data_IF_444145776434
#
_entry.id   IF_444145776434
#
_cell.length_a   1.000
_cell.length_b   1.000
_cell.length_c   1.000
_cell.angle_alpha   90.00
_cell.angle_beta   90.00
_cell.angle_gamma   90.00
#
_symmetry.space_group_name_H-M   'P 1'
#
loop_
_entity.id
_entity.type
_entity.pdbx_description
1 polymer ?
#
# COMPACT_ATOMS: atom_id res chain seq x y z
N UNK A 1 1.61 21.22 -20.91
CA UNK A 1 2.28 20.32 -20.52
C UNK A 1 2.14 20.51 -18.70
N UNK A 2 1.68 19.76 -18.41
CA UNK A 2 1.50 19.08 -16.21
C UNK A 2 2.96 19.36 -16.40
N UNK A 3 3.22 20.32 -15.17
CA UNK A 3 4.69 20.18 -14.74
C UNK A 3 4.69 19.18 -13.20
N UNK A 4 6.19 18.53 -13.21
CA UNK A 4 6.46 17.65 -11.84
C UNK A 4 6.17 16.55 -11.94
N UNK A 5 5.62 16.29 -10.75
CA UNK A 5 5.48 14.56 -10.99
C UNK A 5 4.02 14.33 -10.03
N UNK A 6 3.26 13.02 -10.19
CA UNK A 6 2.08 12.90 -9.61
C UNK A 6 2.26 11.54 -9.61
N UNK A 7 2.11 10.98 -7.56
CA UNK A 7 2.05 9.70 -6.88
C UNK A 7 0.67 9.27 -6.96
N UNK A 8 0.15 7.68 -7.27
CA UNK A 8 -0.76 7.84 -7.01
C UNK A 8 -0.54 6.80 -5.64
N UNK A 9 -1.59 6.19 -4.57
CA UNK A 9 -1.11 5.26 -3.91
C UNK A 9 -2.15 4.63 -3.41
N UNK A 10 -2.25 3.61 -3.11
CA UNK A 10 -3.22 2.57 -2.35
C UNK A 10 -2.50 1.82 -1.51
N UNK A 11 -3.57 0.97 -0.33
CA UNK A 11 -2.85 -0.20 0.72
C UNK A 11 -3.25 -1.13 0.24
N UNK A 12 -2.27 -2.30 0.67
CA UNK A 12 -3.13 -3.79 1.68
C UNK A 12 -2.19 -4.23 2.26
N UNK A 13 -3.21 -4.63 3.06
CA UNK A 13 -3.21 -5.50 4.35
C UNK A 13 -2.64 -7.05 3.85
N UNK A 14 -1.56 -7.23 4.66
CA UNK A 14 -1.10 -8.83 4.20
C UNK A 14 -1.20 -9.80 5.19
N UNK A 15 -1.90 -11.01 5.16
CA UNK A 15 -1.31 -12.07 6.62
C UNK A 15 0.15 -12.58 5.83
N UNK A 16 0.33 -13.18 7.66
CA UNK A 16 1.71 -14.15 7.62
C UNK A 16 1.77 -14.85 6.69
N UNK A 17 0.40 -15.81 6.59
CA UNK A 17 0.21 -17.08 5.48
C UNK A 17 0.31 -16.83 4.00
N UNK A 18 0.63 -15.39 3.36
CA UNK A 18 -0.08 -14.63 2.20
C UNK A 18 1.56 -14.24 0.97
N UNK A 19 2.72 -14.41 1.84
CA UNK A 19 4.01 -13.99 1.03
C UNK A 19 5.63 -13.65 2.07
N UNK A 20 6.79 -14.25 1.30
CA UNK A 20 7.38 -14.83 2.25
C UNK A 20 7.89 -15.09 3.00
N UNK A 21 8.55 -16.42 2.91
CA UNK A 21 9.20 -16.82 4.01
C UNK A 21 9.58 -16.82 5.58
N UNK A 22 8.83 -17.42 5.98
CA UNK A 22 9.47 -18.11 7.29
C UNK A 22 8.18 -17.87 8.64
N UNK A 23 7.15 -17.20 8.59
CA UNK A 23 6.31 -16.95 9.75
C UNK A 23 4.83 -17.77 9.61
N UNK A 24 4.39 -18.55 10.61
CA UNK A 24 3.99 -19.18 10.92
C UNK A 24 2.46 -18.63 11.41
N UNK A 25 1.50 -19.22 11.31
CA UNK A 25 -0.30 -19.34 11.30
C UNK A 25 -0.81 -17.72 10.79
N UNK A 26 -1.16 -17.39 9.50
CA UNK A 26 -2.76 -17.02 9.50
C UNK A 26 -3.56 -17.56 9.61
N UNK A 27 -4.82 -17.00 9.81
CA UNK A 27 -5.88 -17.79 10.50
C UNK A 27 -6.68 -17.94 9.65
N UNK A 28 -6.71 -18.31 8.15
CA UNK A 28 -7.20 -18.99 7.52
C UNK A 28 -7.53 -17.91 5.85
N UNK A 29 -7.17 -16.89 6.00
CA UNK A 29 -7.02 -15.93 4.66
C UNK A 29 -5.60 -16.08 4.32
N UNK A 30 -5.08 -16.76 3.28
CA UNK A 30 -3.70 -16.85 2.48
C UNK A 30 -3.59 -15.70 1.58
N UNK A 31 -4.62 -14.22 1.49
CA UNK A 31 -3.83 -13.08 0.59
C UNK A 31 -3.98 -11.96 1.02
N UNK A 32 -3.33 -11.40 0.40
CA UNK A 32 -3.67 -10.04 1.20
C UNK A 32 -4.82 -9.15 0.78
N UNK A 33 -4.87 -8.46 1.31
CA UNK A 33 -6.78 -7.33 0.79
C UNK A 33 -6.28 -6.38 0.42
N UNK A 34 -6.40 -5.70 -0.93
CA UNK A 34 -6.09 -4.81 -1.49
C UNK A 34 -6.97 -3.24 -1.07
N UNK A 35 -7.03 -2.31 -1.17
CA UNK A 35 -7.81 -0.89 -0.58
C UNK A 35 -7.87 -0.93 -2.63
N UNK A 36 -9.67 -0.64 -3.17
CA UNK A 36 -9.46 -0.22 -4.07
C UNK A 36 -9.75 1.14 -4.45
N UNK A 37 -9.14 2.58 -3.63
CA UNK A 37 -9.34 3.26 -3.57
C UNK A 37 -8.09 3.96 -3.96
N UNK A 38 -7.73 4.42 -4.99
CA UNK A 38 -6.36 4.95 -5.66
C UNK A 38 -6.24 6.49 -5.03
N UNK A 39 -5.68 7.12 -4.31
CA UNK A 39 -5.46 8.61 -4.22
C UNK A 39 -4.34 9.03 -4.83
N UNK A 40 -4.32 10.18 -5.07
CA UNK A 40 -3.19 10.78 -5.73
C UNK A 40 -2.48 12.16 -4.89
N UNK A 41 -1.27 12.45 -4.99
CA UNK A 41 -0.74 13.69 -4.24
C UNK A 41 0.11 13.93 -5.85
N UNK A 42 0.35 15.52 -5.71
CA UNK A 42 1.11 15.98 -6.90
C UNK A 42 2.76 16.52 -6.11
N UNK A 43 3.79 16.53 -6.67
CA UNK A 43 5.10 17.33 -6.41
C UNK A 43 5.64 18.10 -7.52
N UNK A 44 6.07 18.89 -6.91
CA UNK A 44 6.94 19.83 -7.82
C UNK A 44 8.37 18.83 -8.38
N UNK A 45 9.01 18.78 -7.56
CA UNK A 45 10.06 17.82 -7.52
C UNK A 45 9.89 16.34 -6.78
N UNK A 46 10.87 15.44 -6.47
CA UNK A 46 10.81 13.91 -6.10
C UNK A 46 11.67 14.21 -4.64
N UNK A 47 12.82 15.10 -4.44
CA UNK A 47 13.77 15.52 -3.69
C UNK A 47 13.29 15.88 -2.15
N UNK A 48 13.51 14.56 -0.91
CA UNK A 48 13.35 15.02 0.20
C UNK A 48 11.49 15.23 0.26
N UNK A 49 10.97 14.50 -0.20
CA UNK A 49 9.47 14.35 -0.34
C UNK A 49 8.98 13.19 0.20
N UNK A 50 7.96 13.44 1.08
CA UNK A 50 7.09 11.94 1.35
C UNK A 50 5.91 12.44 1.45
N UNK A 51 5.11 11.08 1.16
CA UNK A 51 3.51 11.22 1.65
C UNK A 51 3.09 10.63 2.42
N UNK A 52 2.31 11.08 3.41
CA UNK A 52 1.88 10.72 4.30
C UNK A 52 -0.05 9.75 4.22
N UNK A 53 -0.25 8.40 4.69
CA UNK A 53 -1.50 7.82 5.02
C UNK A 53 -1.81 7.81 6.55
N UNK A 54 -2.62 8.02 6.54
CA UNK A 54 -3.20 8.16 8.37
C UNK A 54 -4.94 7.59 8.17
N UNK A 55 -5.64 6.75 8.87
CA UNK A 55 -7.03 6.36 9.15
C UNK A 55 -7.67 6.86 10.54
N UNK A 56 -9.00 7.21 10.07
CA UNK A 56 -9.52 8.30 10.99
C UNK A 56 -10.10 7.61 12.22
N UNK A 57 -10.89 6.64 11.32
CA UNK A 57 -11.71 5.61 11.91
C UNK A 57 -11.44 4.18 12.04
N UNK A 58 -11.38 3.74 13.50
CA UNK A 58 -11.17 1.85 13.70
C UNK A 58 -12.25 1.52 13.35
N UNK A 59 -12.96 1.66 12.95
CA UNK A 59 -14.84 1.31 12.42
C UNK A 59 -14.08 0.72 10.77
N UNK A 60 -13.20 1.11 9.97
CA UNK A 60 -12.81 1.10 8.97
C UNK A 60 -12.38 -0.30 8.64
N UNK A 61 -12.20 -0.94 9.61
CA UNK A 61 -11.54 -2.00 10.04
C UNK A 61 -12.02 -2.85 10.81
N UNK A 62 -13.37 -2.85 10.77
CA UNK A 62 -14.25 -3.62 12.06
C UNK A 62 -14.53 -5.01 11.30
N UNK A 63 -13.59 -5.39 9.92
CA UNK A 63 -13.64 -6.87 9.90
C UNK A 63 -11.93 -7.35 10.28
N UNK A 64 -11.44 -6.57 10.20
CA UNK A 64 -9.84 -6.72 11.26
C UNK A 64 -9.90 -7.50 12.43
N UNK A 65 -9.56 -8.69 12.67
CA UNK A 65 -9.66 -9.82 13.45
C UNK A 65 -7.78 -9.80 14.52
N UNK A 66 -7.81 -9.84 15.58
CA UNK A 66 -6.93 -9.90 16.37
C UNK A 66 -6.49 -10.83 16.77
N UNK A 67 -7.83 -12.19 17.29
CA UNK A 67 -7.61 -13.04 17.86
C UNK A 67 -8.22 -14.33 17.31
N UNK A 68 -7.96 -14.48 15.68
CA UNK A 68 -9.09 -15.50 14.89
C UNK A 68 -10.36 -15.22 15.08
N UNK A 69 -10.65 -16.65 14.56
CA UNK A 69 -12.45 -17.18 14.60
C UNK A 69 -13.66 -16.67 13.71
N UNK A 70 -13.25 -15.61 13.26
CA UNK A 70 -14.05 -14.50 12.42
C UNK A 70 -13.56 -13.21 11.92
N UNK A 71 -13.54 -13.21 10.44
CA UNK A 71 -12.55 -11.46 10.26
C UNK A 71 -11.73 -11.96 9.61
N UNK A 72 -10.77 -11.07 8.73
CA UNK A 72 -9.51 -11.30 8.19
C UNK A 72 -8.81 -10.62 9.54
N UNK A 73 -7.55 -11.99 9.17
CA UNK A 73 -6.59 -11.30 9.74
C UNK A 73 -5.09 -10.70 9.31
N UNK A 74 -4.73 -9.23 9.83
CA UNK A 74 -3.53 -9.13 9.05
C UNK A 74 -2.21 -9.00 9.61
N UNK A 75 -1.01 -9.03 9.11
CA UNK A 75 0.21 -8.72 10.02
C UNK A 75 1.09 -7.59 9.31
N UNK A 76 1.02 -7.68 8.42
CA UNK A 76 1.62 -6.31 7.47
C UNK A 76 0.94 -5.49 6.94
N UNK A 77 1.08 -4.14 6.95
CA UNK A 77 0.47 -2.94 6.31
C UNK A 77 1.52 -2.75 5.12
N UNK A 78 1.17 -2.10 3.93
CA UNK A 78 2.15 -2.23 2.83
C UNK A 78 1.31 -0.97 1.95
N UNK A 79 2.11 -0.09 1.90
CA UNK A 79 1.75 1.15 0.78
C UNK A 79 2.26 0.58 -0.66
N UNK A 80 1.28 0.48 -1.51
CA UNK A 80 1.65 0.68 -3.30
C UNK A 80 1.53 1.94 -3.50
N UNK A 81 2.64 2.13 -4.04
CA UNK A 81 2.78 3.74 -4.97
C UNK A 81 3.14 3.75 -6.27
N UNK A 82 2.84 4.57 -7.04
CA UNK A 82 3.24 4.99 -8.60
C UNK A 82 3.61 6.58 -8.48
N UNK A 83 4.79 6.53 -9.17
CA UNK A 83 5.39 8.04 -9.20
C UNK A 83 5.52 8.06 -10.49
N UNK A 84 4.41 9.32 -11.10
CA UNK A 84 4.81 9.65 -12.80
C UNK A 84 5.18 10.47 -13.11
N UNK A 85 6.37 10.63 -14.19
CA UNK A 85 6.07 12.35 -14.53
C UNK A 85 5.52 12.80 -15.20
N UNK A 86 4.80 13.48 -15.19
CA UNK A 86 3.74 14.64 -15.86
C UNK A 86 4.06 15.52 -17.09
N UNK A 87 5.47 15.46 -17.35
CA UNK A 87 5.83 16.39 -18.57
C UNK A 87 5.21 15.90 -19.80
N UNK A 88 5.07 14.38 -19.84
CA UNK A 88 4.60 13.65 -21.28
C UNK A 88 3.10 14.06 -21.24
N UNK A 89 2.45 14.76 -20.64
CA UNK A 89 0.97 14.99 -20.37
C UNK A 89 0.60 16.18 -21.18
N UNK A 90 -0.73 16.93 -21.19
CA UNK A 90 -1.48 17.96 -21.83
C UNK A 90 -1.69 18.53 -20.39
N UNK A 91 -2.39 17.75 -19.52
CA UNK A 91 -3.31 18.09 -18.53
C UNK A 91 -3.03 17.28 -17.51
N UNK A 92 -2.98 17.94 -15.80
CA UNK A 92 -2.91 16.99 -14.88
C UNK A 92 -4.61 15.62 -15.31
N UNK A 93 -4.81 16.27 -15.22
CA UNK A 93 -6.31 14.87 -15.18
C UNK A 93 -5.74 13.95 -16.59
N UNK A 94 -5.47 14.13 -17.15
CA UNK A 94 -4.64 12.95 -18.23
C UNK A 94 -3.89 12.01 -17.80
N UNK A 95 -3.30 12.55 -16.51
CA UNK A 95 -2.25 11.43 -15.79
C UNK A 95 -2.87 10.78 -15.27
N UNK A 96 -2.64 9.05 -15.19
CA UNK A 96 -3.31 8.07 -14.34
C UNK A 96 -2.53 6.66 -14.43
N UNK A 97 -2.95 5.66 -13.33
CA UNK A 97 -1.20 5.08 -13.00
C UNK A 97 -1.65 3.94 -14.24
N UNK A 98 -0.37 3.34 -14.17
CA UNK A 98 0.16 2.30 -15.13
C UNK A 98 0.17 1.16 -14.49
N UNK A 99 -0.82 0.00 -14.88
CA UNK A 99 -0.70 -1.28 -14.39
C UNK A 99 0.08 -2.02 -13.77
N UNK A 100 1.63 -2.07 -14.66
CA UNK A 100 2.54 -2.80 -14.24
C UNK A 100 3.60 -1.88 -13.61
N UNK A 101 3.58 -1.39 -13.33
CA UNK A 101 4.47 -0.18 -12.53
C UNK A 101 4.58 0.03 -10.97
N UNK A 102 3.44 -0.72 -10.54
CA UNK A 102 3.30 -0.84 -8.85
C UNK A 102 4.95 -0.56 -8.24
N UNK A 103 4.58 0.05 -7.28
CA UNK A 103 6.08 -1.03 -6.26
C UNK A 103 5.43 -0.24 -4.85
N UNK A 104 5.87 -1.33 -4.15
CA UNK A 104 5.66 -1.59 -2.54
C UNK A 104 6.74 -1.04 -1.37
N UNK A 105 6.11 -0.47 -0.55
CA UNK A 105 6.86 -0.42 0.71
C UNK A 105 5.92 -0.46 2.12
N UNK A 106 6.67 -1.46 2.37
CA UNK A 106 6.33 -2.08 3.64
C UNK A 106 6.50 -1.18 4.81
N UNK A 107 5.26 -0.20 5.70
CA UNK A 107 5.03 0.90 6.93
C UNK A 107 5.01 0.64 8.19
N UNK A 108 4.73 -1.10 8.10
CA UNK A 108 3.92 -1.88 9.33
C UNK A 108 5.15 -1.90 10.91
N UNK A 109 6.83 -1.76 10.50
CA UNK A 109 7.37 -1.30 11.82
C UNK A 109 7.46 0.37 12.04
N UNK A 110 6.35 1.53 11.70
CA UNK A 110 6.31 2.75 11.62
C UNK A 110 5.09 2.47 12.88
N UNK A 111 4.73 1.16 13.26
CA UNK A 111 3.68 1.39 14.50
C UNK A 111 4.42 1.26 15.79
N UNK A 112 3.83 2.08 16.50
CA UNK A 112 4.91 1.97 17.86
C UNK A 112 4.34 0.63 18.84
N UNK A 113 5.52 0.01 18.96
CA UNK A 113 5.15 -1.05 19.60
C UNK A 113 5.07 -2.64 19.54
N UNK A 114 4.83 -2.53 17.55
CA UNK A 114 4.96 -3.75 17.19
C UNK A 114 5.79 -4.58 16.66
N UNK A 115 5.71 -5.91 17.03
CA UNK A 115 6.38 -7.36 16.99
C UNK A 115 6.50 -7.93 16.00
N UNK A 116 7.42 -8.09 14.88
CA UNK A 116 7.00 -9.23 13.95
C UNK A 116 6.52 -10.09 13.99
N UNK A 117 5.55 -9.98 12.94
CA UNK A 117 4.16 -11.24 12.95
C UNK A 117 3.08 -11.31 13.99
N UNK A 118 3.17 -10.21 14.31
CA UNK A 118 2.02 -9.78 15.52
C UNK A 118 0.72 -9.59 14.27
N UNK A 119 -0.46 -10.24 14.99
CA UNK A 119 -1.70 -9.35 14.36
C UNK A 119 -1.82 -7.66 14.14
N UNK A 120 -2.14 -7.02 13.34
CA UNK A 120 -2.65 -5.88 13.18
C UNK A 120 -4.13 -5.42 13.97
N UNK A 121 -3.97 -4.48 14.43
CA UNK A 121 -5.55 -3.84 14.91
C UNK A 121 -5.70 -2.93 14.59
N UNK A 122 -7.37 -2.39 14.09
CA UNK A 122 -7.34 -1.28 13.89
C UNK A 122 -7.10 -0.01 14.26
N UNK A 123 -6.82 -0.42 16.30
CA UNK A 123 -6.24 0.82 16.57
C UNK A 123 -4.77 0.92 16.33
N UNK A 124 -4.14 -0.18 16.15
CA UNK A 124 -2.67 -0.04 15.76
C UNK A 124 -2.44 1.06 14.15
N UNK A 125 -3.68 0.91 13.70
CA UNK A 125 -3.55 1.49 12.10
C UNK A 125 -3.80 3.11 12.03
N UNK A 126 -5.08 2.93 13.52
CA UNK A 126 -5.46 4.47 13.56
C UNK A 126 -4.76 5.39 14.27
N UNK A 127 -3.31 4.53 15.07
CA UNK A 127 -2.54 5.45 16.02
C UNK A 127 -1.64 6.14 15.22
N UNK A 128 -1.00 5.73 14.00
CA UNK A 128 0.11 5.55 13.30
C UNK A 128 -0.44 6.57 12.33
N UNK A 129 0.45 7.38 11.70
CA UNK A 129 0.71 8.18 10.39
C UNK A 129 2.04 7.61 9.80
N UNK A 130 1.49 7.06 8.59
CA UNK A 130 2.42 6.21 7.94
C UNK A 130 2.93 6.96 6.86
N UNK A 131 4.53 6.82 6.39
CA UNK A 131 5.07 8.06 6.09
C UNK A 131 5.68 6.93 4.91
N UNK A 132 5.43 7.61 3.35
CA UNK A 132 6.42 6.98 2.32
C UNK A 132 7.38 7.42 1.57
N UNK A 133 8.79 7.38 1.92
CA UNK A 133 9.42 8.70 1.33
C UNK A 133 9.32 8.10 -0.24
N UNK A 134 9.31 9.19 -1.13
CA UNK A 134 9.28 9.27 -2.32
C UNK A 134 10.54 9.31 -3.36
N UNK A 135 11.82 10.06 -2.01
CA UNK A 135 12.79 10.02 -2.45
C UNK A 135 13.66 8.50 -2.68
N UNK A 136 13.17 7.23 -2.49
CA UNK A 136 13.55 6.07 -2.13
C UNK A 136 12.60 5.41 -3.14
N UNK A 137 11.62 6.08 -3.85
CA UNK A 137 10.88 5.27 -4.91
C UNK A 137 12.02 3.85 -5.79
N UNK A 138 12.78 4.89 -6.49
CA UNK A 138 13.74 4.01 -7.11
C UNK A 138 14.42 2.99 -6.90
N UNK A 139 14.18 2.87 -5.56
CA UNK A 139 14.82 1.71 -4.86
C UNK A 139 13.65 0.31 -4.47
N UNK A 140 12.51 1.17 -4.46
CA UNK A 140 11.38 -0.01 -3.84
C UNK A 140 11.44 -0.93 -5.22
N UNK A 141 11.00 -1.80 -4.71
CA UNK A 141 10.47 -3.34 -5.23
C UNK A 141 9.54 -2.82 -6.22
N UNK A 142 9.20 -3.17 -7.39
CA UNK A 142 8.02 -3.87 -7.95
C UNK A 142 7.11 -4.43 -7.72
N UNK A 143 5.71 -4.28 -7.13
CA UNK A 143 4.85 -4.96 -7.02
C UNK A 143 3.91 -5.80 -8.48
N UNK A 144 3.79 -6.73 -7.79
CA UNK A 144 3.34 -7.70 -9.56
C UNK A 144 1.77 -7.34 -9.48
N UNK A 145 0.99 -7.12 -10.60
CA UNK A 145 -0.86 -7.22 -10.04
C UNK A 145 -0.79 -8.80 -11.23
N UNK A 146 -0.41 -9.10 -11.00
CA UNK A 146 -0.62 -11.23 -11.89
C UNK A 146 -1.98 -11.27 -11.51
N UNK A 147 -2.27 -11.32 -10.35
CA UNK A 147 -3.88 -11.68 -10.04
C UNK A 147 -4.72 -10.62 -10.47
N UNK A 148 -4.35 -9.51 -11.14
CA UNK A 148 -5.71 -8.65 -12.08
C UNK A 148 -5.40 -9.20 -13.44
N UNK A 149 -4.52 -9.91 -13.95
CA UNK A 149 -4.73 -10.28 -15.56
C UNK A 149 -5.86 -10.66 -15.72
N UNK A 150 -6.55 -9.36 -16.94
CA UNK A 150 -7.41 -9.36 -17.52
C UNK A 150 -6.97 -10.27 -18.74
N UNK A 151 -7.87 -11.33 -19.31
CA UNK A 151 -7.29 -12.35 -20.30
C UNK A 151 -7.20 -11.65 -21.37
N UNK A 152 -5.97 -11.77 -22.21
CA UNK A 152 -5.78 -10.76 -23.02
C UNK A 152 -6.32 -11.48 -24.39
N UNK A 153 -7.14 -10.43 -25.28
CA UNK A 153 -8.05 -11.36 -26.25
C UNK A 153 -6.28 -11.70 -27.21
N UNK A 154 -6.12 -12.89 -27.23
CA UNK A 154 -5.84 -13.53 -28.67
C UNK A 154 -6.92 -12.80 -29.96
#
# INVERSE_FOLDING_TARGET
MADGYTAFMTYMLVPASGGTTGVTQGYGYSTAIHCNYINSVQFDNTINKEFNIYFEEVDEFKFLSTNGGTGYSANYLIVLTQLINNAPYDSIDDVKPISDQWKWFDVTEQIIGYVTGQTLSGADLTSTVFRVPIGQYSLAPYYNLDYIDYPTST
#
